data_IF_169757793861
#
_entry.id   IF_169757793861
#
_cell.length_a   1.000
_cell.length_b   1.000
_cell.length_c   1.000
_cell.angle_alpha   90.00
_cell.angle_beta   90.00
_cell.angle_gamma   90.00
#
_symmetry.space_group_name_H-M   'P 1'
#
loop_
_entity.id
_entity.type
_entity.pdbx_description
1 polymer ?
#
# COMPACT_ATOMS: atom_id res chain seq x y z
N UNK A 1 -24.79 34.28 35.59
CA UNK A 1 -25.82 34.18 34.60
C UNK A 1 -24.77 33.52 33.69
N UNK A 2 -25.50 31.83 33.76
CA UNK A 2 -24.72 30.63 32.60
C UNK A 2 -25.12 31.13 31.50
N UNK A 3 -24.62 30.92 30.31
CA UNK A 3 -24.57 31.21 29.13
C UNK A 3 -25.06 29.78 28.80
N UNK A 4 -26.13 29.27 28.51
CA UNK A 4 -26.54 27.67 28.47
C UNK A 4 -25.81 27.85 26.67
N UNK A 5 -24.61 26.58 26.71
CA UNK A 5 -23.75 26.51 25.24
C UNK A 5 -24.59 26.12 24.43
N UNK A 6 -24.95 26.65 23.36
CA UNK A 6 -25.95 25.32 22.26
C UNK A 6 -25.08 24.55 21.32
N UNK A 7 -25.70 23.48 21.28
CA UNK A 7 -25.62 22.45 20.45
C UNK A 7 -23.92 22.88 19.46
N UNK A 8 -24.79 23.89 18.66
CA UNK A 8 -23.52 24.25 17.71
C UNK A 8 -21.83 24.19 18.53
N UNK A 9 -22.07 25.16 19.38
CA UNK A 9 -20.98 25.50 20.48
C UNK A 9 -19.66 24.35 20.95
N UNK A 10 -20.10 23.22 20.64
CA UNK A 10 -19.46 22.03 21.18
C UNK A 10 -18.88 21.72 19.49
N UNK A 11 -19.41 21.97 18.64
CA UNK A 11 -19.00 21.15 17.09
C UNK A 11 -17.88 22.04 16.45
N UNK A 12 -18.19 23.55 16.83
CA UNK A 12 -17.16 24.45 15.96
C UNK A 12 -17.76 25.26 15.38
N UNK A 13 -17.16 25.97 14.60
CA UNK A 13 -17.91 27.04 13.59
C UNK A 13 -18.12 26.31 12.22
N UNK A 14 -19.49 26.43 11.48
CA UNK A 14 -19.52 25.63 10.69
C UNK A 14 -18.93 26.58 9.54
N UNK A 15 -18.24 25.49 8.47
CA UNK A 15 -17.28 25.92 7.54
C UNK A 15 -18.61 25.97 5.86
N UNK A 16 -18.87 27.17 5.37
CA UNK A 16 -20.10 27.41 4.24
C UNK A 16 -19.13 27.55 3.28
N UNK A 17 -19.63 27.19 2.30
CA UNK A 17 -19.30 27.48 0.78
C UNK A 17 -18.66 28.96 0.28
N UNK A 18 -18.62 29.93 1.43
CA UNK A 18 -18.28 31.32 1.51
C UNK A 18 -16.91 31.01 2.03
N UNK A 19 -16.54 29.70 2.84
CA UNK A 19 -15.13 30.01 3.17
C UNK A 19 -14.41 29.34 1.86
N UNK A 20 -14.87 28.94 0.74
CA UNK A 20 -13.79 28.38 -0.18
C UNK A 20 -12.47 28.94 -0.20
N UNK A 21 -12.30 30.61 -0.42
CA UNK A 21 -10.83 30.92 -0.15
C UNK A 21 -10.01 30.73 0.96
N UNK A 22 -10.73 30.55 1.74
CA UNK A 22 -9.88 30.53 3.52
C UNK A 22 -9.70 29.00 3.59
N UNK A 23 -10.52 27.95 3.25
CA UNK A 23 -9.95 26.27 2.38
C UNK A 23 -8.87 26.45 2.18
N UNK A 24 -8.84 26.87 0.69
CA UNK A 24 -7.29 26.51 0.35
C UNK A 24 -6.10 27.33 0.71
N UNK A 25 -5.98 28.81 1.28
CA UNK A 25 -4.74 29.26 1.89
C UNK A 25 -4.58 28.69 3.11
N UNK A 26 -5.55 27.50 3.70
CA UNK A 26 -4.72 26.71 4.82
C UNK A 26 -4.95 25.21 4.54
N UNK A 27 -5.16 24.81 3.45
CA UNK A 27 -4.72 23.35 2.79
C UNK A 27 -3.35 23.13 3.12
N UNK A 28 -2.37 23.44 4.13
CA UNK A 28 -1.29 22.67 3.99
C UNK A 28 -0.83 21.43 3.70
N UNK A 29 -2.08 20.31 3.62
CA UNK A 29 -1.94 19.12 3.09
C UNK A 29 -1.78 19.13 1.60
N UNK A 30 -3.05 19.92 1.10
CA UNK A 30 -2.66 19.86 -0.21
C UNK A 30 -1.29 20.07 -0.86
N UNK A 31 -0.87 21.75 -0.52
CA UNK A 31 0.04 22.12 -1.15
C UNK A 31 1.52 21.09 -0.49
N UNK A 32 1.60 20.11 0.23
CA UNK A 32 2.71 19.62 0.36
C UNK A 32 2.65 18.22 -0.30
N UNK A 33 1.33 17.83 -0.51
CA UNK A 33 1.33 16.61 -0.88
C UNK A 33 1.19 16.60 -2.44
N UNK A 34 1.37 17.66 -3.24
CA UNK A 34 0.42 18.09 -4.56
C UNK A 34 1.68 17.24 -5.48
N UNK A 35 2.78 17.25 -5.62
CA UNK A 35 3.59 16.99 -6.20
C UNK A 35 3.46 15.48 -6.60
N UNK A 36 3.12 14.84 -5.61
CA UNK A 36 2.39 13.13 -5.66
C UNK A 36 1.45 13.59 -6.29
N UNK A 37 0.55 14.37 -6.37
CA UNK A 37 -1.20 14.31 -6.82
C UNK A 37 -0.61 14.04 -8.80
N UNK A 38 0.01 15.31 -8.35
CA UNK A 38 0.61 15.69 -9.85
C UNK A 38 0.90 14.87 -10.69
N UNK A 39 1.92 13.83 -10.14
CA UNK A 39 2.59 12.64 -10.87
C UNK A 39 1.35 11.63 -10.93
N UNK A 40 1.08 11.27 -9.97
CA UNK A 40 -0.70 10.12 -10.13
C UNK A 40 -1.34 10.19 -11.77
N UNK A 41 -1.67 12.36 -11.43
CA UNK A 41 -2.37 12.80 -13.00
C UNK A 41 -1.25 12.24 -13.94
N UNK A 42 -0.28 12.71 -14.13
CA UNK A 42 1.02 12.54 -15.44
C UNK A 42 0.31 11.21 -15.79
N UNK A 43 1.09 10.03 -14.48
CA UNK A 43 0.58 8.74 -15.25
C UNK A 43 -0.61 8.16 -15.68
N UNK A 44 -1.64 8.87 -15.16
CA UNK A 44 -3.10 9.02 -15.58
C UNK A 44 -3.77 7.79 -14.58
N UNK A 45 -2.82 7.76 -13.34
CA UNK A 45 -3.60 6.45 -12.14
C UNK A 45 -4.87 7.34 -11.65
N UNK A 46 -4.89 8.22 -10.91
CA UNK A 46 -5.85 9.15 -9.90
C UNK A 46 -6.00 10.27 -10.83
N UNK A 47 -7.05 10.58 -11.86
CA UNK A 47 -7.51 11.44 -12.58
C UNK A 47 -8.64 12.48 -11.65
N UNK A 48 -8.15 12.80 -10.60
CA UNK A 48 -9.15 13.94 -9.72
C UNK A 48 -8.60 15.38 -10.08
N UNK A 49 -9.50 16.13 -9.67
CA UNK A 49 -9.39 18.03 -10.36
C UNK A 49 -9.43 18.40 -9.16
N UNK A 50 -8.82 19.69 -8.97
CA UNK A 50 -8.93 20.39 -7.91
C UNK A 50 -9.91 21.57 -8.58
N UNK A 51 -10.67 22.29 -8.13
CA UNK A 51 -11.68 23.22 -7.98
C UNK A 51 -11.05 24.92 -8.64
N UNK A 52 -11.22 25.26 -9.06
CA UNK A 52 -10.62 27.34 -9.37
C UNK A 52 -10.92 27.83 -7.96
N UNK A 53 -9.56 28.50 -8.00
CA UNK A 53 -9.45 29.40 -6.33
C UNK A 53 -10.60 29.95 -6.09
N UNK A 54 -11.29 30.79 -7.37
CA UNK A 54 -12.62 31.48 -7.09
C UNK A 54 -14.09 30.92 -7.08
N UNK A 55 -13.59 29.54 -6.97
CA UNK A 55 -15.32 28.67 -7.14
C UNK A 55 -15.60 29.10 -5.49
N UNK A 56 -17.09 29.43 -5.49
CA UNK A 56 -17.22 29.72 -3.77
C UNK A 56 -17.89 28.19 -3.52
N UNK A 57 -17.30 27.03 -2.98
CA UNK A 57 -17.55 25.96 -3.19
C UNK A 57 -16.54 24.87 -1.71
N UNK A 58 -17.13 24.15 -0.92
CA UNK A 58 -16.48 23.65 0.08
C UNK A 58 -15.32 22.19 -0.50
N UNK A 59 -16.65 22.17 -2.20
CA UNK A 59 -15.82 20.76 -2.51
C UNK A 59 -14.65 21.27 -3.12
N UNK A 60 -13.12 21.01 -2.88
CA UNK A 60 -12.53 21.75 -3.52
C UNK A 60 -11.90 20.46 -4.66
N UNK A 61 -11.96 19.31 -4.11
CA UNK A 61 -11.18 17.93 -4.93
C UNK A 61 -12.50 17.56 -5.51
N UNK A 62 -12.62 17.30 -6.97
CA UNK A 62 -13.37 16.45 -7.54
C UNK A 62 -13.39 15.85 -8.59
N UNK A 63 -13.85 14.55 -8.40
CA UNK A 63 -13.38 13.22 -9.66
C UNK A 63 -15.26 13.42 -11.13
N UNK A 64 -14.21 13.36 -12.23
CA UNK A 64 -15.75 13.19 -12.62
C UNK A 64 -15.23 12.08 -14.01
N UNK A 65 -15.79 11.18 -14.59
CA UNK A 65 -15.51 10.19 -15.67
C UNK A 65 -15.43 11.26 -17.32
N UNK A 66 -15.99 12.50 -17.17
CA UNK A 66 -15.58 13.32 -18.83
C UNK A 66 -14.81 14.86 -18.33
N UNK A 67 -14.24 14.20 -16.89
CA UNK A 67 -13.05 15.66 -16.98
C UNK A 67 -11.87 15.60 -17.67
N UNK A 68 -11.25 16.49 -17.65
CA UNK A 68 -9.28 16.58 -18.88
C UNK A 68 -8.99 15.97 -18.34
N UNK A 69 -8.59 15.56 -16.70
CA UNK A 69 -7.82 14.10 -16.03
C UNK A 69 -8.23 13.14 -16.44
N UNK A 70 -9.37 12.64 -16.46
CA UNK A 70 -10.26 11.41 -16.81
C UNK A 70 -9.79 11.22 -18.51
N UNK A 71 -10.13 12.00 -19.33
CA UNK A 71 -9.55 11.84 -20.92
C UNK A 71 -8.11 11.33 -21.11
N UNK A 72 -7.22 12.36 -20.06
CA UNK A 72 -5.79 12.43 -20.15
C UNK A 72 -5.40 10.56 -19.95
N UNK A 73 -6.09 9.96 -18.83
CA UNK A 73 -6.02 9.06 -18.32
C UNK A 73 -6.20 7.81 -18.98
N UNK A 74 -7.57 8.08 -19.96
CA UNK A 74 -7.75 6.89 -20.58
C UNK A 74 -6.85 6.87 -22.24
N UNK A 75 -6.09 8.14 -22.00
CA UNK A 75 -5.00 8.04 -23.46
C UNK A 75 -4.48 7.51 -22.93
N UNK A 76 -3.57 7.43 -21.63
CA UNK A 76 -2.36 6.91 -21.24
C UNK A 76 -2.39 5.90 -21.05
N UNK A 77 -3.45 4.95 -20.63
CA UNK A 77 -3.70 3.82 -20.80
C UNK A 77 -4.07 3.14 -21.60
N UNK A 78 -4.76 3.90 -22.68
CA UNK A 78 -5.07 2.63 -23.81
C UNK A 78 -3.05 2.37 -24.12
N UNK A 79 -2.69 3.40 -24.37
CA UNK A 79 -1.30 3.31 -25.24
C UNK A 79 -0.25 2.53 -24.33
N UNK A 80 -0.28 2.85 -22.77
CA UNK A 80 0.12 1.40 -22.19
C UNK A 80 -0.22 -0.05 -22.45
N UNK A 81 -1.85 0.18 -22.47
CA UNK A 81 -2.43 -1.18 -22.60
C UNK A 81 -2.07 -1.97 -23.83
N UNK A 82 -1.55 -0.91 -24.77
CA UNK A 82 -0.97 -1.63 -26.19
C UNK A 82 0.05 -2.26 -26.15
N UNK A 83 0.95 -1.50 -25.28
CA UNK A 83 2.51 -2.02 -24.90
C UNK A 83 2.54 -3.54 -24.42
N UNK A 84 1.32 -3.42 -22.89
CA UNK A 84 1.68 -4.82 -22.21
C UNK A 84 0.98 -5.78 -22.85
N UNK A 85 -0.34 -5.48 -23.79
CA UNK A 85 -0.76 -6.55 -24.32
C UNK A 85 0.10 -7.11 -25.74
N UNK A 86 1.03 -6.30 -26.21
CA UNK A 86 1.73 -7.08 -26.91
C UNK A 86 3.39 -7.76 -25.86
N UNK A 87 3.56 -7.24 -25.20
CA UNK A 87 4.90 -7.87 -24.21
C UNK A 87 4.29 -9.04 -23.82
N UNK A 88 2.57 -8.96 -23.34
CA UNK A 88 1.81 -10.36 -22.78
C UNK A 88 1.91 -11.13 -23.34
N UNK A 89 1.36 -11.00 -24.80
CA UNK A 89 1.35 -11.86 -26.10
C UNK A 89 2.53 -12.67 -26.28
N UNK A 90 3.63 -11.95 -27.06
CA UNK A 90 5.49 -12.28 -27.13
C UNK A 90 5.67 -13.22 -25.50
N UNK A 91 5.44 -13.30 -24.48
CA UNK A 91 5.31 -13.86 -23.41
C UNK A 91 4.87 -15.11 -23.50
N UNK A 92 3.31 -15.44 -23.81
CA UNK A 92 2.63 -15.91 -23.57
C UNK A 92 2.75 -17.48 -24.81
N UNK A 93 3.07 -16.71 -25.94
CA UNK A 93 4.11 -17.44 -27.14
C UNK A 93 4.88 -18.25 -27.30
N UNK A 94 6.11 -16.88 -26.31
CA UNK A 94 7.33 -18.50 -25.69
C UNK A 94 7.03 -19.03 -24.94
N UNK A 95 6.05 -18.43 -23.91
CA UNK A 95 5.76 -19.90 -22.81
C UNK A 95 5.04 -21.09 -23.65
N UNK A 96 3.84 -20.66 -24.96
CA UNK A 96 3.18 -21.87 -25.25
C UNK A 96 4.56 -22.39 -26.10
N UNK A 97 5.37 -22.21 -27.24
CA UNK A 97 5.82 -22.46 -28.16
C UNK A 97 7.13 -23.72 -27.68
N UNK A 98 7.82 -23.49 -26.33
CA UNK A 98 8.64 -23.89 -25.48
C UNK A 98 8.72 -25.03 -24.90
N UNK A 99 7.46 -25.81 -24.87
CA UNK A 99 7.07 -27.41 -23.95
C UNK A 99 8.06 -28.23 -23.33
N UNK A 100 9.10 -27.65 -23.71
CA UNK A 100 10.36 -28.26 -23.34
C UNK A 100 11.76 -27.97 -22.23
N UNK A 101 10.65 -26.69 -21.69
CA UNK A 101 11.44 -25.80 -20.99
C UNK A 101 11.80 -26.65 -19.47
N UNK A 102 12.83 -26.32 -18.75
CA UNK A 102 13.47 -26.37 -17.24
C UNK A 102 12.12 -25.36 -16.43
N UNK A 103 12.27 -25.90 -15.68
CA UNK A 103 11.33 -25.61 -14.22
C UNK A 103 11.37 -24.41 -13.95
N UNK A 104 12.36 -23.65 -14.34
CA UNK A 104 12.61 -22.25 -13.68
C UNK A 104 12.41 -21.24 -14.71
N UNK A 105 12.48 -21.66 -15.88
CA UNK A 105 11.88 -20.61 -16.90
C UNK A 105 10.35 -21.05 -17.22
N UNK A 106 9.34 -21.69 -16.57
CA UNK A 106 8.14 -21.68 -16.24
C UNK A 106 8.15 -20.75 -15.43
N UNK A 107 8.90 -20.84 -13.71
CA UNK A 107 8.33 -20.24 -12.89
C UNK A 107 8.38 -18.45 -13.76
N UNK A 108 9.83 -17.90 -14.25
CA UNK A 108 10.16 -17.19 -14.12
C UNK A 108 8.60 -16.29 -15.64
N UNK A 109 8.53 -16.83 -16.40
CA UNK A 109 7.38 -16.58 -17.03
C UNK A 109 5.95 -16.08 -16.56
N UNK A 110 5.56 -17.23 -15.48
CA UNK A 110 4.44 -17.12 -14.37
C UNK A 110 4.47 -15.78 -13.99
N UNK A 111 5.73 -15.45 -13.05
CA UNK A 111 5.93 -14.07 -12.56
C UNK A 111 5.75 -12.69 -13.33
N UNK A 112 6.55 -13.10 -14.05
CA UNK A 112 6.57 -11.40 -15.43
C UNK A 112 4.69 -11.26 -16.12
N UNK A 113 4.23 -12.35 -16.13
CA UNK A 113 3.05 -12.60 -16.44
C UNK A 113 1.69 -12.04 -15.27
N UNK A 114 2.31 -12.59 -14.17
CA UNK A 114 1.60 -11.99 -13.22
C UNK A 114 1.37 -10.43 -12.95
N UNK A 115 2.76 -9.61 -13.25
CA UNK A 115 3.11 -8.57 -13.06
C UNK A 115 2.33 -7.72 -13.91
N UNK A 116 2.34 -8.13 -15.04
CA UNK A 116 1.22 -7.69 -15.56
C UNK A 116 0.00 -7.23 -15.71
N UNK A 117 -0.82 -8.25 -14.76
CA UNK A 117 -2.72 -8.18 -14.24
C UNK A 117 -2.81 -7.19 -13.87
N UNK A 118 -1.71 -6.08 -12.47
CA UNK A 118 -2.36 -5.22 -12.05
C UNK A 118 -2.81 -4.39 -13.13
N UNK A 119 -2.05 -3.78 -14.11
CA UNK A 119 -2.07 -3.46 -15.08
C UNK A 119 -3.77 -2.65 -15.42
N UNK A 120 -4.35 -4.31 -15.77
CA UNK A 120 -5.81 -4.45 -15.94
C UNK A 120 -6.98 -4.12 -14.85
N UNK A 121 -6.68 -4.41 -13.83
CA UNK A 121 -7.30 -4.03 -12.46
C UNK A 121 -7.08 -3.01 -11.66
N UNK A 122 -6.40 -2.11 -12.14
CA UNK A 122 -5.83 -0.86 -11.48
C UNK A 122 -6.69 0.09 -11.85
N UNK A 123 -7.21 0.75 -13.23
CA UNK A 123 -7.88 1.53 -13.81
C UNK A 123 -9.57 1.21 -12.76
N UNK A 124 -9.97 0.31 -12.86
CA UNK A 124 -11.12 -0.57 -12.51
C UNK A 124 -11.08 0.16 -10.90
N UNK A 125 -9.83 -0.59 -10.23
CA UNK A 125 -9.93 -0.04 -8.68
C UNK A 125 -9.77 1.33 -8.54
N UNK A 126 -9.02 1.95 -9.26
CA UNK A 126 -9.18 3.48 -8.40
C UNK A 126 -9.69 4.04 -9.32
N UNK A 127 -10.19 4.22 -10.39
CA UNK A 127 -11.08 5.31 -11.12
C UNK A 127 -12.54 5.04 -10.46
N UNK A 128 -12.82 3.65 -10.20
CA UNK A 128 -14.04 3.59 -9.54
C UNK A 128 -14.36 3.87 -7.88
N UNK A 129 -12.90 4.04 -7.78
CA UNK A 129 -12.92 4.84 -5.98
C UNK A 129 -12.70 6.28 -6.12
N UNK A 130 -12.40 7.02 -7.44
CA UNK A 130 -12.24 8.23 -8.16
C UNK A 130 -13.34 9.27 -6.67
N UNK A 131 -14.57 8.73 -6.91
CA UNK A 131 -15.20 9.46 -5.83
C UNK A 131 -15.18 9.88 -4.40
N UNK A 132 -14.31 8.76 -3.99
CA UNK A 132 -14.36 8.44 -2.57
C UNK A 132 -12.95 8.71 -2.00
N UNK A 133 -11.91 8.82 -2.90
CA UNK A 133 -10.40 9.36 -3.25
C UNK A 133 -10.72 10.66 -2.43
N UNK A 134 -11.75 12.00 -3.95
CA UNK A 134 -12.15 13.57 -3.56
C UNK A 134 -12.81 13.38 -2.09
N UNK A 135 -13.56 12.91 -2.22
CA UNK A 135 -14.49 12.72 -0.26
C UNK A 135 -13.20 12.93 0.65
N UNK A 136 -12.08 11.68 0.76
CA UNK A 136 -10.99 12.21 1.70
C UNK A 136 -10.37 12.77 1.44
N UNK A 137 -9.88 13.42 -0.13
CA UNK A 137 -9.11 14.62 0.18
C UNK A 137 -9.74 16.03 0.59
N UNK A 138 -11.19 16.25 0.42
CA UNK A 138 -11.97 17.34 1.18
C UNK A 138 -11.97 17.63 2.71
N UNK A 139 -11.77 15.46 3.08
CA UNK A 139 -12.24 15.56 4.29
C UNK A 139 -10.31 16.55 5.19
N UNK A 140 -9.91 16.20 4.75
CA UNK A 140 -8.26 16.74 4.96
C UNK A 140 -8.28 18.57 4.96
N UNK A 141 -9.22 18.49 4.01
CA UNK A 141 -9.41 20.45 3.78
C UNK A 141 -9.97 20.81 4.50
N UNK A 142 -11.26 20.25 4.99
CA UNK A 142 -12.53 20.76 6.02
C UNK A 142 -11.95 20.30 7.31
N UNK A 143 -10.90 19.90 7.89
CA UNK A 143 -9.98 19.17 9.05
C UNK A 143 -9.22 20.22 9.44
N UNK A 144 -8.48 20.34 8.49
CA UNK A 144 -7.34 21.68 8.50
C UNK A 144 -7.82 23.00 8.84
N UNK A 145 -9.01 23.44 8.52
CA UNK A 145 -9.73 24.63 9.16
C UNK A 145 -10.34 24.65 9.75
N UNK A 146 -11.03 23.61 10.15
CA UNK A 146 -11.92 23.05 10.95
C UNK A 146 -11.14 23.69 12.82
N UNK A 147 -9.81 22.55 12.27
CA UNK A 147 -8.84 22.68 13.37
C UNK A 147 -7.62 24.24 14.13
N UNK A 148 -7.65 24.66 12.55
CA UNK A 148 -7.26 26.59 12.79
C UNK A 148 -8.71 27.11 13.28
N UNK A 149 -9.65 27.09 13.39
CA UNK A 149 -10.66 27.94 13.76
C UNK A 149 -11.01 27.45 15.65
N UNK A 150 -10.56 26.15 15.66
CA UNK A 150 -10.63 25.72 17.50
C UNK A 150 -9.46 25.91 17.95
N UNK A 151 -8.73 25.72 17.77
CA UNK A 151 -7.55 25.96 18.44
C UNK A 151 -6.45 27.20 17.87
N UNK A 152 -7.06 27.71 17.01
CA UNK A 152 -6.52 29.43 16.91
C UNK A 152 -4.57 28.81 16.13
N UNK A 153 -4.13 27.66 15.95
CA UNK A 153 -3.10 27.34 15.41
C UNK A 153 -3.58 26.89 13.91
N UNK A 154 -2.28 27.10 12.55
CA UNK A 154 -2.92 26.10 11.68
C UNK A 154 -2.09 24.59 11.81
N UNK A 155 -2.83 23.66 10.69
CA UNK A 155 -1.69 22.79 10.91
C UNK A 155 -0.83 22.82 9.80
N UNK A 156 0.86 22.60 10.12
CA UNK A 156 1.54 23.38 9.16
C UNK A 156 2.26 21.28 9.20
N UNK A 157 2.63 21.22 7.95
CA UNK A 157 3.42 19.81 7.94
C UNK A 157 4.67 20.08 7.21
N UNK A 158 5.65 20.40 7.84
CA UNK A 158 7.22 21.16 7.95
C UNK A 158 8.14 20.42 7.18
N UNK A 159 7.96 19.02 7.24
CA UNK A 159 9.25 18.05 6.42
C UNK A 159 8.16 17.37 5.26
N UNK A 160 6.86 17.27 5.22
CA UNK A 160 5.88 16.56 4.15
C UNK A 160 6.44 16.84 2.64
N UNK A 161 6.53 18.33 2.65
CA UNK A 161 7.23 18.77 1.12
C UNK A 161 8.28 18.03 0.98
N UNK A 162 9.08 17.99 1.28
CA UNK A 162 10.91 17.41 1.00
C UNK A 162 10.71 16.06 0.82
N UNK A 163 10.03 15.90 1.84
CA UNK A 163 9.61 14.32 2.09
C UNK A 163 8.92 13.58 0.54
N UNK A 164 7.91 14.60 0.24
CA UNK A 164 7.08 14.37 -0.84
C UNK A 164 7.81 14.15 -2.45
N UNK A 165 8.48 15.34 -2.44
CA UNK A 165 9.68 15.03 -3.40
C UNK A 165 10.42 14.03 -3.32
N UNK A 166 11.22 13.74 -2.45
CA UNK A 166 12.30 13.04 -2.32
C UNK A 166 11.68 11.72 -2.85
N UNK A 167 10.75 11.30 -1.98
CA UNK A 167 9.63 10.01 -2.60
C UNK A 167 9.45 9.62 -3.73
N UNK A 168 9.06 10.72 -4.45
CA UNK A 168 8.39 10.91 -5.71
C UNK A 168 9.87 10.71 -6.95
N UNK A 169 10.77 11.12 -6.47
CA UNK A 169 12.50 10.91 -7.18
C UNK A 169 12.70 9.29 -6.97
N UNK A 170 12.54 9.15 -5.62
CA UNK A 170 13.28 7.85 -5.03
C UNK A 170 12.33 6.91 -5.59
N UNK A 171 10.30 6.81 -5.94
CA UNK A 171 10.18 5.58 -6.26
C UNK A 171 10.78 5.45 -7.67
N UNK A 172 10.48 6.34 -8.86
CA UNK A 172 10.57 5.91 -10.40
C UNK A 172 12.22 5.82 -10.35
N UNK A 173 13.36 6.43 -9.45
CA UNK A 173 14.84 6.04 -9.08
C UNK A 173 14.81 4.98 -9.28
N UNK A 174 14.31 3.92 -8.13
CA UNK A 174 14.26 2.41 -7.61
C UNK A 174 13.98 1.92 -8.59
N UNK A 175 12.09 2.07 -9.32
CA UNK A 175 11.71 1.42 -10.65
C UNK A 175 12.76 1.16 -11.59
N UNK A 176 13.62 2.52 -12.00
CA UNK A 176 14.22 1.87 -12.80
C UNK A 176 15.44 0.89 -12.22
N UNK A 177 16.21 1.07 -11.49
CA UNK A 177 17.09 0.34 -10.70
C UNK A 177 16.39 -1.37 -10.59
N UNK A 178 15.58 -1.72 -10.14
CA UNK A 178 14.65 -3.07 -10.33
C UNK A 178 14.48 -3.30 -11.55
N UNK A 179 14.41 -2.40 -12.47
CA UNK A 179 14.08 -3.21 -13.70
C UNK A 179 15.40 -3.42 -14.47
N UNK A 180 16.36 -2.42 -14.27
CA UNK A 180 17.77 -2.53 -14.59
C UNK A 180 18.37 -3.84 -14.14
N UNK A 181 18.24 -4.13 -12.85
CA UNK A 181 18.67 -5.37 -12.39
C UNK A 181 18.03 -6.79 -13.08
N UNK A 182 16.94 -6.52 -13.04
CA UNK A 182 16.24 -7.49 -13.62
C UNK A 182 16.95 -8.01 -15.28
N UNK A 183 16.74 -6.79 -16.28
CA UNK A 183 17.77 -7.15 -17.58
C UNK A 183 18.97 -7.62 -17.36
N UNK A 184 19.36 -7.36 -16.28
CA UNK A 184 21.02 -7.77 -16.40
C UNK A 184 21.11 -8.91 -15.72
N UNK A 185 20.15 -9.41 -14.36
CA UNK A 185 20.31 -10.60 -13.92
C UNK A 185 19.31 -12.08 -14.92
N UNK A 186 18.58 -11.78 -15.67
CA UNK A 186 17.72 -12.43 -16.54
C UNK A 186 18.17 -12.42 -18.14
N UNK A 187 18.88 -13.42 -18.79
CA UNK A 187 19.11 -13.49 -20.03
C UNK A 187 17.65 -13.79 -20.65
N UNK A 188 16.85 -13.86 -20.15
CA UNK A 188 15.65 -13.97 -21.46
C UNK A 188 14.54 -12.25 -21.46
N UNK A 189 15.35 -11.68 -20.42
CA UNK A 189 14.48 -10.09 -21.04
C UNK A 189 15.26 -9.05 -20.84
N UNK A 190 14.32 -9.41 -22.57
CA UNK A 190 14.46 -7.74 -23.52
C UNK A 190 14.14 -6.17 -23.04
N UNK A 191 15.02 -5.68 -23.19
CA UNK A 191 15.28 -4.19 -22.89
C UNK A 191 13.92 -3.66 -23.11
N UNK A 192 13.08 -3.74 -24.39
CA UNK A 192 11.65 -4.04 -24.68
C UNK A 192 10.23 -4.30 -23.96
N UNK A 193 10.97 -5.04 -23.46
CA UNK A 193 9.46 -5.51 -22.02
C UNK A 193 9.85 -4.87 -21.28
N UNK A 194 11.18 -4.03 -20.88
CA UNK A 194 10.95 -2.83 -19.91
C UNK A 194 10.06 -1.99 -19.95
N UNK A 195 9.83 -1.27 -20.48
CA UNK A 195 8.34 -0.53 -20.90
C UNK A 195 7.26 -0.94 -20.26
N UNK A 196 6.76 -2.11 -20.42
CA UNK A 196 5.78 -2.89 -20.14
C UNK A 196 5.08 -2.72 -18.58
N UNK A 197 6.86 -3.19 -18.08
CA UNK A 197 6.95 -3.23 -16.42
C UNK A 197 7.20 -1.98 -15.34
N UNK A 198 7.85 -1.12 -16.35
CA UNK A 198 8.12 0.21 -15.84
C UNK A 198 6.89 0.95 -15.06
N UNK A 199 6.23 1.40 -16.05
CA UNK A 199 5.18 2.12 -15.22
C UNK A 199 4.27 1.41 -14.49
N UNK A 200 4.09 -0.17 -14.39
CA UNK A 200 3.30 -0.74 -12.93
C UNK A 200 4.30 -0.37 -12.14
N UNK A 201 5.53 -0.84 -11.70
CA UNK A 201 6.51 -0.52 -10.86
C UNK A 201 6.41 0.68 -10.18
N UNK A 202 6.55 1.77 -10.97
CA UNK A 202 6.64 3.01 -10.46
C UNK A 202 5.22 3.60 -9.65
N UNK A 203 3.51 2.79 -10.37
CA UNK A 203 2.90 3.14 -9.75
C UNK A 203 3.06 2.57 -8.65
N UNK A 204 3.29 1.14 -8.05
CA UNK A 204 3.37 0.56 -7.09
C UNK A 204 4.21 1.36 -5.77
N UNK A 205 5.63 1.92 -6.47
CA UNK A 205 6.02 2.42 -5.67
C UNK A 205 5.55 4.09 -4.91
N UNK A 206 4.45 4.68 -6.33
CA UNK A 206 3.75 5.63 -5.85
C UNK A 206 2.69 5.25 -4.74
N UNK A 207 2.12 4.18 -5.01
CA UNK A 207 1.51 3.83 -3.53
C UNK A 207 2.05 3.58 -2.43
N UNK A 208 3.11 2.93 -2.49
CA UNK A 208 3.71 3.26 -1.18
C UNK A 208 3.87 4.33 -0.86
N UNK A 209 4.44 5.30 -1.23
CA UNK A 209 5.05 6.67 -1.09
C UNK A 209 3.45 7.62 -0.67
N UNK A 210 2.80 7.24 -1.23
CA UNK A 210 1.11 7.78 -0.90
C UNK A 210 0.70 7.43 0.86
N UNK A 211 0.57 5.94 0.69
CA UNK A 211 0.64 5.70 2.12
C UNK A 211 1.25 6.28 3.17
N UNK A 212 2.22 6.23 2.95
CA UNK A 212 3.58 6.51 3.78
C UNK A 212 3.19 7.77 4.33
N UNK A 213 3.32 8.55 3.68
CA UNK A 213 2.77 10.19 3.35
C UNK A 213 1.33 10.49 4.02
N UNK A 214 0.48 10.30 3.74
CA UNK A 214 -0.97 9.91 4.36
C UNK A 214 -1.07 9.24 5.87
N UNK A 215 -0.09 8.16 6.40
CA UNK A 215 0.22 7.76 7.59
C UNK A 215 1.03 8.80 8.28
N UNK A 216 2.19 8.95 7.81
CA UNK A 216 3.12 10.51 8.82
C UNK A 216 1.74 11.48 8.87
N UNK A 217 1.22 12.00 7.71
CA UNK A 217 0.60 12.84 7.91
C UNK A 217 -0.57 12.81 9.38
N UNK A 218 -1.26 12.07 9.56
CA UNK A 218 -2.10 11.53 10.67
C UNK A 218 -1.35 11.47 11.84
N UNK A 219 -0.41 10.95 11.73
CA UNK A 219 0.75 11.20 13.24
C UNK A 219 1.09 12.77 13.43
N UNK A 220 1.47 13.34 12.41
CA UNK A 220 1.75 15.12 13.03
C UNK A 220 0.20 15.57 13.44
N UNK A 221 -0.74 15.89 12.77
CA UNK A 221 -2.26 16.04 12.73
C UNK A 221 -1.91 15.50 14.42
N UNK A 222 -2.23 14.04 15.09
CA UNK A 222 -2.68 13.78 16.32
C UNK A 222 -1.78 14.38 17.44
N UNK A 223 -0.05 14.61 16.82
CA UNK A 223 0.57 15.08 18.03
C UNK A 223 0.19 16.57 18.24
N UNK A 224 0.26 17.85 17.14
CA UNK A 224 0.00 18.52 17.29
C UNK A 224 -1.61 18.99 17.81
N UNK A 225 -2.48 18.08 17.83
CA UNK A 225 -3.72 18.11 18.38
C UNK A 225 -3.27 17.57 20.24
N UNK A 226 -2.56 16.58 20.51
CA UNK A 226 -2.26 16.38 21.82
C UNK A 226 -1.26 17.40 22.10
N UNK A 227 -0.46 18.22 21.97
CA UNK A 227 0.79 19.42 22.16
C UNK A 227 -0.49 20.64 22.48
N UNK A 228 -1.69 20.60 22.01
CA UNK A 228 -2.66 21.93 22.23
C UNK A 228 -3.30 21.71 22.78
N UNK A 229 -3.61 20.04 23.81
CA UNK A 229 -4.80 19.94 24.81
C UNK A 229 -4.12 20.32 26.12
N UNK A 230 -2.80 20.35 26.35
CA UNK A 230 -2.97 20.94 27.84
C UNK A 230 -3.17 22.40 27.75
N UNK A 231 -3.02 23.65 27.00
CA UNK A 231 -4.03 24.61 26.85
C UNK A 231 -5.19 24.69 26.74
N UNK A 232 -5.77 23.16 26.14
CA UNK A 232 -7.20 23.41 26.07
C UNK A 232 -8.13 23.32 28.05
N UNK A 233 -7.27 22.55 28.94
CA UNK A 233 -7.22 22.58 29.95
C UNK A 233 -6.80 23.48 30.77
N UNK A 234 -6.26 24.26 30.53
CA UNK A 234 -5.59 26.08 31.07
C UNK A 234 -6.88 26.87 30.55
N UNK A 235 -7.77 26.74 29.24
CA UNK A 235 -8.35 27.53 29.36
C UNK A 235 -9.98 28.11 29.95
N UNK A 236 -10.44 29.53 29.93
CA UNK A 236 -11.67 30.24 30.68
C UNK A 236 -12.62 28.82 30.87
N UNK A 237 -13.01 27.97 29.45
CA UNK A 237 -13.92 27.19 29.58
C UNK A 237 -13.27 25.81 29.18
N UNK A 238 -12.85 25.15 30.18
CA UNK A 238 -12.03 23.60 29.76
C UNK A 238 -12.68 22.47 29.34
N UNK A 239 -14.34 22.15 30.20
CA UNK A 239 -14.66 21.54 29.46
C UNK A 239 -15.53 21.66 27.81
N UNK A 240 -15.96 22.72 27.38
CA UNK A 240 -16.29 23.05 26.43
C UNK A 240 -15.24 23.13 25.17
N UNK A 241 -13.78 23.59 25.70
CA UNK A 241 -12.78 23.30 24.88
C UNK A 241 -12.44 21.84 24.78
N UNK A 242 -12.20 20.96 25.79
CA UNK A 242 -12.83 19.63 25.73
C UNK A 242 -13.17 18.91 24.72
N UNK A 243 -14.55 19.10 24.74
CA UNK A 243 -15.10 18.52 24.01
C UNK A 243 -15.23 18.71 22.48
N UNK A 244 -14.68 20.38 21.96
CA UNK A 244 -14.35 20.54 20.62
C UNK A 244 -13.26 19.63 20.72
N UNK A 245 -12.37 19.75 21.44
CA UNK A 245 -10.79 18.84 21.34
C UNK A 245 -11.10 17.39 20.41
N UNK A 246 -11.98 16.42 21.64
CA UNK A 246 -12.84 15.45 21.44
C UNK A 246 -13.39 15.21 19.67
N UNK A 247 -14.09 16.30 19.42
CA UNK A 247 -14.61 16.59 18.18
C UNK A 247 -13.67 15.85 17.02
N UNK A 248 -12.61 16.76 17.41
CA UNK A 248 -11.25 17.18 15.91
C UNK A 248 -10.79 15.78 16.22
N UNK A 249 -10.62 15.40 17.09
CA UNK A 249 -9.85 13.95 17.63
C UNK A 249 -10.70 12.66 16.35
N UNK A 250 -11.92 12.75 16.75
CA UNK A 250 -13.38 11.36 16.25
C UNK A 250 -13.42 12.01 14.87
N UNK A 251 -13.35 13.60 14.20
CA UNK A 251 -13.14 13.49 12.69
C UNK A 251 -11.78 12.87 12.09
N UNK A 252 -10.44 13.31 12.72
CA UNK A 252 -8.97 12.41 12.78
C UNK A 252 -8.67 11.01 12.72
N UNK A 253 -10.03 10.68 13.48
CA UNK A 253 -10.00 9.00 13.69
C UNK A 253 -11.07 8.28 12.43
N UNK A 254 -12.29 8.71 12.32
CA UNK A 254 -12.66 8.98 10.68
C UNK A 254 -12.12 9.25 9.33
N UNK A 255 -10.97 9.91 9.03
CA UNK A 255 -10.48 9.97 8.29
C UNK A 255 -9.47 9.16 8.31
N UNK A 256 -9.09 8.67 9.06
CA UNK A 256 -8.13 7.47 9.31
C UNK A 256 -8.32 6.27 8.70
N UNK A 257 -9.76 5.87 8.84
CA UNK A 257 -10.62 4.81 8.62
C UNK A 257 -10.94 5.11 7.25
N UNK A 258 -11.10 5.98 6.84
CA UNK A 258 -11.85 6.37 5.38
C UNK A 258 -10.59 6.49 4.30
N UNK A 259 -9.33 7.05 5.44
CA UNK A 259 -8.60 6.18 4.16
C UNK A 259 -8.45 4.95 3.93
N UNK A 260 -8.63 3.99 4.39
CA UNK A 260 -8.37 2.69 4.79
C UNK A 260 -9.81 2.06 3.88
N UNK A 261 -10.63 2.95 3.45
CA UNK A 261 -11.81 2.65 3.05
C UNK A 261 -11.15 2.78 1.29
N UNK A 262 -10.89 4.02 1.11
CA UNK A 262 -11.17 4.54 -0.09
C UNK A 262 -10.39 4.00 -1.43
N UNK A 263 -9.15 3.74 -0.61
CA UNK A 263 -8.02 3.46 -1.03
C UNK A 263 -8.03 1.49 -0.70
N UNK A 264 -8.93 0.83 -0.42
CA UNK A 264 -9.09 -0.72 0.00
C UNK A 264 -9.22 -1.37 -1.16
N UNK A 265 -9.65 -1.03 -2.01
CA UNK A 265 -9.63 -1.97 -3.45
C UNK A 265 -7.71 -1.86 -4.46
N UNK A 266 -7.60 -0.96 -3.83
CA UNK A 266 -6.26 -0.45 -4.85
C UNK A 266 -5.27 -1.35 -3.76
N UNK A 267 -4.80 -1.10 -2.42
CA UNK A 267 -4.36 -1.81 -1.61
C UNK A 267 -4.72 -3.11 -1.25
N UNK A 268 -5.70 -3.90 -1.74
CA UNK A 268 -6.06 -4.94 -1.74
C UNK A 268 -5.66 -5.88 -2.82
N UNK A 269 -5.62 -5.04 -3.70
CA UNK A 269 -5.13 -5.72 -5.14
C UNK A 269 -3.55 -5.85 -5.01
N UNK A 270 -3.03 -4.57 -4.41
CA UNK A 270 -1.48 -4.34 -4.42
C UNK A 270 -0.99 -5.49 -3.24
N UNK A 271 -2.14 -5.99 -2.27
CA UNK A 271 -1.21 -6.79 -1.10
C UNK A 271 -1.71 -8.28 -1.76
N UNK A 272 -2.44 -8.58 -2.46
CA UNK A 272 -2.50 -10.04 -3.34
C UNK A 272 -1.33 -10.20 -4.09
N UNK A 273 -0.90 -9.22 -4.83
CA UNK A 273 -0.23 -9.27 -6.19
C UNK A 273 1.41 -9.37 -5.82
N UNK A 274 1.72 -8.82 -4.82
CA UNK A 274 2.45 -8.79 -3.64
C UNK A 274 2.75 -10.02 -3.35
N UNK A 275 1.66 -10.61 -2.41
CA UNK A 275 1.93 -12.03 -1.77
C UNK A 275 2.22 -13.06 -2.97
N UNK A 276 1.09 -13.09 -3.79
CA UNK A 276 1.52 -13.94 -4.81
C UNK A 276 2.99 -14.13 -6.05
N UNK A 277 3.20 -12.70 -6.14
CA UNK A 277 4.42 -12.73 -6.89
C UNK A 277 6.27 -13.27 -5.77
N UNK A 278 5.55 -12.64 -4.28
CA UNK A 278 6.86 -13.10 -3.43
C UNK A 278 6.55 -14.38 -3.03
N UNK A 279 5.54 -15.30 -2.89
CA UNK A 279 6.19 -16.65 -2.63
C UNK A 279 6.39 -17.55 -3.91
N UNK A 280 5.84 -17.01 -4.99
CA UNK A 280 6.56 -17.66 -6.28
C UNK A 280 7.86 -17.46 -6.88
N UNK A 281 8.01 -16.19 -6.70
CA UNK A 281 9.64 -16.05 -6.69
C UNK A 281 10.17 -16.43 -5.81
N UNK A 282 10.16 -16.70 -4.43
CA UNK A 282 11.12 -17.64 -3.08
C UNK A 282 10.85 -18.65 -3.49
N UNK A 283 9.39 -19.57 -3.96
CA UNK A 283 9.78 -20.83 -4.15
C UNK A 283 10.93 -21.10 -5.53
N UNK A 284 10.62 -20.27 -6.52
CA UNK A 284 11.52 -20.56 -7.94
C UNK A 284 13.08 -20.48 -7.35
N UNK A 285 13.39 -19.33 -6.51
CA UNK A 285 14.53 -19.25 -6.19
C UNK A 285 15.43 -20.56 -5.21
N UNK A 286 13.79 -20.96 -4.64
CA UNK A 286 14.54 -21.76 -3.13
C UNK A 286 14.52 -23.37 -3.98
N UNK A 287 13.99 -23.35 -5.20
CA UNK A 287 13.48 -24.17 -6.13
C UNK A 287 14.95 -25.09 -6.83
N UNK A 288 15.18 -23.80 -7.33
CA UNK A 288 16.68 -24.34 -8.47
C UNK A 288 18.23 -23.86 -7.67
N UNK A 289 18.14 -23.54 -6.31
CA UNK A 289 19.63 -23.86 -5.17
C UNK A 289 19.57 -24.76 -4.80
N UNK A 290 18.14 -25.94 -4.96
CA UNK A 290 18.29 -27.40 -4.51
C UNK A 290 19.04 -28.14 -5.58
N UNK A 291 18.59 -27.46 -6.98
CA UNK A 291 19.22 -28.64 -8.29
C UNK A 291 20.37 -28.44 -8.88
N UNK A 292 20.59 -26.95 -8.58
CA UNK A 292 21.96 -26.46 -9.35
C UNK A 292 22.72 -25.59 -8.34
N UNK A 293 22.26 -25.02 -7.47
CA UNK A 293 23.20 -24.04 -6.82
C UNK A 293 23.29 -22.29 -7.61
N UNK A 294 23.67 -21.72 -6.31
CA UNK A 294 23.79 -20.56 -6.41
C UNK A 294 24.08 -19.66 -8.25
N UNK A 295 23.41 -19.41 -8.71
CA UNK A 295 23.21 -18.76 -10.27
C UNK A 295 22.58 -17.09 -10.64
N UNK A 296 23.09 -16.45 -11.31
CA UNK A 296 22.72 -15.32 -11.69
C UNK A 296 20.93 -14.94 -11.65
N UNK A 297 20.22 -16.13 -12.31
CA UNK A 297 18.95 -15.87 -12.63
C UNK A 297 18.43 -15.85 -11.20
N UNK A 298 19.03 -16.80 -10.38
CA UNK A 298 18.67 -16.43 -9.09
C UNK A 298 17.96 -15.31 -7.88
N UNK A 299 19.42 -14.82 -8.43
CA UNK A 299 20.01 -13.28 -7.61
C UNK A 299 18.63 -12.04 -8.11
N UNK A 300 18.44 -12.24 -9.37
CA UNK A 300 17.23 -12.04 -9.43
C UNK A 300 15.85 -11.76 -9.47
N UNK A 301 15.64 -13.29 -8.94
CA UNK A 301 14.22 -13.30 -7.70
C UNK A 301 14.48 -13.01 -6.33
N UNK A 302 15.64 -13.01 -6.17
CA UNK A 302 15.93 -12.71 -4.89
C UNK A 302 16.01 -10.84 -4.31
N UNK A 303 15.79 -10.36 -5.46
CA UNK A 303 15.74 -8.91 -5.59
C UNK A 303 14.74 -8.22 -5.72
N UNK A 304 13.59 -9.31 -6.65
CA UNK A 304 12.14 -9.27 -6.48
C UNK A 304 11.57 -9.33 -4.79
N UNK A 305 11.89 -10.61 -4.20
CA UNK A 305 11.34 -11.04 -2.87
C UNK A 305 11.85 -10.06 -2.16
N UNK A 306 12.71 -9.66 -1.85
CA UNK A 306 13.13 -8.32 -1.40
C UNK A 306 12.81 -7.28 -1.06
N UNK A 307 12.61 -6.66 -2.53
CA UNK A 307 11.26 -5.46 -3.14
C UNK A 307 10.46 -5.59 -2.76
N UNK A 308 9.58 -6.48 -2.99
CA UNK A 308 8.28 -6.79 -2.67
C UNK A 308 7.76 -7.07 -1.18
N UNK A 309 8.67 -7.69 -0.07
CA UNK A 309 8.83 -7.45 1.55
C UNK A 309 8.79 -6.50 1.73
N UNK A 310 9.81 -5.51 1.25
CA UNK A 310 9.88 -4.31 1.50
C UNK A 310 8.97 -3.47 1.46
N UNK A 311 8.41 -3.43 0.90
CA UNK A 311 6.82 -3.28 0.28
C UNK A 311 5.60 -2.97 1.85
N UNK A 312 5.51 -4.74 1.17
CA UNK A 312 4.64 -4.49 2.49
C UNK A 312 5.28 -4.53 4.01
N UNK A 313 6.62 -4.56 4.33
CA UNK A 313 6.43 -4.23 5.48
C UNK A 313 6.45 -2.37 5.72
N UNK A 314 6.89 -1.59 4.83
CA UNK A 314 6.53 -0.74 4.60
C UNK A 314 4.82 0.17 5.06
N UNK A 315 4.31 -0.66 4.44
CA UNK A 315 2.42 -0.42 4.35
C UNK A 315 2.29 -1.00 5.70
N UNK A 316 2.35 -2.03 5.84
CA UNK A 316 2.01 -2.77 7.18
C UNK A 316 2.42 -2.06 8.52
N UNK A 317 3.81 -1.50 8.69
CA UNK A 317 4.34 -0.82 9.72
C UNK A 317 4.14 0.87 10.09
N UNK A 318 3.87 1.68 8.55
CA UNK A 318 3.67 2.78 8.95
C UNK A 318 1.83 2.68 9.23
N UNK A 319 1.39 1.89 8.99
CA UNK A 319 -0.18 1.69 9.13
C UNK A 319 -0.43 1.64 10.54
N UNK A 320 0.45 0.77 11.32
CA UNK A 320 0.46 0.71 13.15
C UNK A 320 1.11 1.83 13.39
N UNK A 321 2.08 2.61 12.43
CA UNK A 321 2.40 3.69 13.54
C UNK A 321 1.18 4.48 13.68
N UNK A 322 0.55 4.67 12.64
CA UNK A 322 -0.04 6.04 12.26
C UNK A 322 -1.36 5.15 13.60
N UNK A 323 -1.88 4.40 13.55
CA UNK A 323 -2.72 3.73 14.40
C UNK A 323 -2.26 3.96 16.03
N UNK A 324 -1.16 3.78 16.49
CA UNK A 324 -0.35 3.79 17.61
C UNK A 324 -0.86 5.13 18.48
N UNK A 325 -0.27 6.22 16.71
CA UNK A 325 -0.27 7.82 17.50
C UNK A 325 -1.45 8.18 17.77
N UNK A 326 -2.43 7.65 16.46
CA UNK A 326 -3.65 8.78 16.84
C UNK A 326 -4.21 8.10 17.78
N UNK A 327 -4.29 6.49 17.89
CA UNK A 327 -5.02 5.70 19.08
C UNK A 327 -4.71 5.70 20.63
N UNK A 328 -3.45 4.95 20.81
CA UNK A 328 -3.15 4.82 22.47
C UNK A 328 -2.30 5.65 23.07
N UNK A 329 -1.22 6.33 21.79
CA UNK A 329 -0.36 7.23 22.64
C UNK A 329 -1.41 8.64 22.83
N UNK A 330 -2.79 8.96 22.32
CA UNK A 330 -2.84 10.36 22.69
C UNK A 330 -3.95 10.06 23.65
N UNK A 331 -4.46 8.60 23.82
CA UNK A 331 -5.30 7.92 24.90
C UNK A 331 -4.19 8.35 26.51
N UNK A 332 -3.13 7.86 26.13
CA UNK A 332 -2.02 7.91 27.71
C UNK A 332 -1.89 9.03 27.64
N UNK A 333 -1.68 10.17 26.49
CA UNK A 333 -1.49 11.58 27.02
C UNK A 333 -2.93 11.94 28.01
N UNK A 334 -4.18 11.83 27.66
CA UNK A 334 -5.52 11.92 28.22
C UNK A 334 -5.02 11.38 29.50
N UNK A 335 -4.73 9.77 29.70
CA UNK A 335 -5.02 9.53 31.03
C UNK A 335 -4.04 10.17 32.05
N UNK A 336 -2.95 10.37 31.56
CA UNK A 336 -1.75 11.39 32.37
C UNK A 336 -2.73 13.09 32.79
N UNK A 337 -3.65 13.63 32.37
CA UNK A 337 -4.40 14.60 33.00
C UNK A 337 -4.26 14.03 34.34
N UNK A 338 -4.12 15.07 35.32
CA UNK A 338 -4.58 15.38 36.41
C UNK A 338 -6.23 16.08 36.97
N UNK A 339 -6.54 14.42 36.96
CA UNK A 339 -8.17 14.96 37.06
C UNK A 339 -8.46 15.77 38.06
N UNK A 340 -7.80 15.41 39.43
CA UNK A 340 -7.86 15.87 40.91
C UNK A 340 -7.71 17.61 40.73
N UNK A 341 -7.25 17.93 39.81
CA UNK A 341 -6.57 19.60 39.56
C UNK A 341 -8.05 20.12 38.89
N UNK A 342 -8.47 19.57 38.13
CA UNK A 342 -9.81 19.97 37.30
C UNK A 342 -11.15 19.96 37.93
N UNK A 343 -12.34 20.52 37.45
CA UNK A 343 -13.52 20.35 37.51
C UNK A 343 -14.43 19.04 37.50
N UNK A 344 -15.58 19.25 38.24
CA UNK A 344 -15.97 17.89 37.85
C UNK A 344 -16.84 17.75 36.46
N UNK A 345 -16.69 19.11 35.72
CA UNK A 345 -17.53 18.93 34.28
C UNK A 345 -16.21 18.59 33.32
N UNK A 346 -15.05 19.35 33.39
CA UNK A 346 -13.84 18.52 32.58
C UNK A 346 -13.72 17.03 33.15
N UNK A 347 -14.00 16.95 34.27
CA UNK A 347 -13.56 15.14 34.03
C UNK A 347 -14.30 14.98 33.24
N UNK A 348 -15.66 14.65 33.67
CA UNK A 348 -16.75 14.27 32.43
C UNK A 348 -16.26 14.21 31.71
N UNK A 349 -15.94 15.29 30.59
CA UNK A 349 -15.33 15.46 29.19
C UNK A 349 -14.40 14.81 29.19
N UNK A 350 -13.68 14.41 29.58
CA UNK A 350 -12.16 13.59 29.70
C UNK A 350 -12.79 12.41 29.99
N UNK A 351 -13.54 11.67 30.66
CA UNK A 351 -14.31 10.72 30.37
C UNK A 351 -14.79 10.02 29.38
N UNK A 352 -15.85 11.21 28.93
CA UNK A 352 -16.75 10.77 27.44
C UNK A 352 -15.32 11.13 26.07
N UNK A 353 -14.32 11.45 26.39
CA UNK A 353 -12.94 11.72 25.08
C UNK A 353 -12.50 9.90 25.23
N UNK A 354 -12.42 9.51 26.49
CA UNK A 354 -11.69 8.09 26.56
C UNK A 354 -12.74 7.15 26.05
N UNK A 355 -14.33 7.60 26.31
CA UNK A 355 -14.80 6.40 25.80
C UNK A 355 -15.19 6.40 24.32
N UNK A 356 -14.40 7.79 23.41
CA UNK A 356 -14.92 7.95 22.03
C UNK A 356 -13.79 7.59 21.40
N UNK A 357 -12.99 7.78 22.51
CA UNK A 357 -11.33 6.87 21.87
C UNK A 357 -11.67 5.30 21.90
N UNK A 358 -12.34 4.56 22.54
CA UNK A 358 -12.79 2.93 22.75
C UNK A 358 -13.57 2.70 21.88
N UNK A 359 -14.47 3.70 21.51
CA UNK A 359 -15.61 3.40 20.43
C UNK A 359 -15.54 3.48 19.13
N UNK A 360 -14.59 4.44 18.71
CA UNK A 360 -14.04 4.76 17.27
C UNK A 360 -12.34 4.77 17.11
N UNK A 361 -12.11 3.88 17.01
CA UNK A 361 -10.52 3.35 17.31
C UNK A 361 -10.13 3.69 16.06
N UNK A 362 -9.16 4.32 15.67
CA UNK A 362 -8.18 4.85 14.81
C UNK A 362 -7.92 3.65 13.45
N UNK A 363 -8.54 2.45 13.10
CA UNK A 363 -7.79 1.34 12.38
C UNK A 363 -7.93 1.54 10.91
N UNK A 364 -7.13 1.19 10.48
CA UNK A 364 -7.45 1.18 8.82
C UNK A 364 -7.33 -0.30 8.25
N UNK A 365 -8.60 -0.27 7.57
CA UNK A 365 -9.04 -1.67 7.09
C UNK A 365 -9.42 -1.34 5.96
N UNK A 366 -9.27 -2.66 5.48
CA UNK A 366 -9.14 -3.23 3.73
C UNK A 366 -11.08 -3.37 3.17
N UNK A 367 -11.83 -2.10 3.64
CA UNK A 367 -13.80 -2.84 3.48
C UNK A 367 -13.79 -4.08 4.12
N UNK A 368 -13.29 -3.95 5.40
CA UNK A 368 -13.33 -5.21 6.48
C UNK A 368 -13.20 -6.27 6.04
N UNK A 369 -12.03 -6.64 5.26
CA UNK A 369 -11.03 -7.71 4.91
C UNK A 369 -10.61 -8.49 5.97
N UNK A 370 -9.37 -7.32 6.18
CA UNK A 370 -8.33 -7.10 6.93
C UNK A 370 -7.95 -5.73 7.68
N UNK A 371 -7.60 -5.97 8.92
CA UNK A 371 -6.46 -4.79 9.00
C UNK A 371 -4.92 -4.49 8.36
N UNK A 372 -5.08 -3.40 7.95
CA UNK A 372 -3.87 -3.31 7.77
C UNK A 372 -2.75 -2.88 8.76
N UNK A 373 -2.20 -3.93 9.12
CA UNK A 373 -1.28 -3.73 10.58
C UNK A 373 -0.04 -4.90 10.60
N UNK A 374 0.87 -4.44 11.36
CA UNK A 374 2.35 -5.41 11.54
C UNK A 374 1.71 -6.93 11.70
N UNK A 375 0.87 -7.28 11.96
CA UNK A 375 0.44 -8.72 12.53
C UNK A 375 -0.43 -8.98 11.19
N UNK A 376 -0.99 -8.37 10.05
CA UNK A 376 -0.87 -8.68 8.52
C UNK A 376 0.54 -9.04 8.09
N UNK A 377 1.22 -9.12 8.42
CA UNK A 377 2.49 -8.87 7.25
C UNK A 377 3.38 -10.31 8.26
N UNK A 378 3.12 -10.16 9.68
CA UNK A 378 3.90 -11.50 9.99
C UNK A 378 2.57 -13.31 9.25
N UNK A 379 1.30 -12.90 9.49
CA UNK A 379 0.37 -13.46 8.84
C UNK A 379 0.83 -13.93 7.40
N UNK A 380 0.87 -13.19 6.78
CA UNK A 380 1.60 -12.96 5.43
C UNK A 380 3.06 -13.97 5.42
N UNK A 381 4.20 -13.48 6.13
CA UNK A 381 5.29 -14.65 6.42
C UNK A 381 4.99 -15.95 6.81
N UNK A 382 4.01 -16.05 7.73
CA UNK A 382 3.63 -17.61 7.88
C UNK A 382 2.66 -18.20 6.94
N UNK A 383 1.55 -17.91 6.04
CA UNK A 383 1.21 -18.23 5.29
C UNK A 383 2.61 -18.62 4.09
N UNK A 384 3.46 -17.91 3.77
CA UNK A 384 4.47 -17.96 2.81
C UNK A 384 5.30 -19.18 3.09
N UNK A 385 5.76 -19.10 4.55
CA UNK A 385 6.62 -20.28 4.70
C UNK A 385 5.88 -21.48 4.73
N UNK A 386 4.18 -21.96 5.14
CA UNK A 386 3.67 -22.99 4.93
C UNK A 386 3.54 -23.41 3.54
N UNK A 387 3.21 -22.12 2.74
CA UNK A 387 3.01 -22.70 1.13
C UNK A 387 4.62 -23.40 0.40
N UNK A 388 5.63 -22.67 0.99
CA UNK A 388 6.71 -23.11 0.36
C UNK A 388 7.10 -24.52 1.12
N UNK A 389 6.99 -24.84 2.10
CA UNK A 389 6.66 -26.12 2.95
C UNK A 389 6.63 -27.20 2.13
N UNK A 390 4.99 -27.18 1.96
CA UNK A 390 4.63 -27.75 1.02
C UNK A 390 4.58 -28.12 -0.36
N UNK A 391 5.09 -27.00 -1.21
CA UNK A 391 5.88 -27.08 -1.93
C UNK A 391 6.93 -27.94 -2.71
N UNK A 392 8.17 -27.24 -1.63
CA UNK A 392 9.40 -27.69 -1.91
C UNK A 392 9.30 -29.21 -0.93
N UNK A 393 8.26 -29.76 -0.61
CA UNK A 393 7.91 -31.23 -0.06
C UNK A 393 7.05 -31.70 -1.39
N UNK A 394 6.46 -31.60 -1.91
CA UNK A 394 5.93 -31.62 -3.73
C UNK A 394 7.13 -32.20 -4.48
N UNK A 395 8.03 -31.18 -4.55
CA UNK A 395 9.22 -31.36 -5.49
C UNK A 395 10.11 -31.99 -5.21
N UNK A 396 10.25 -32.36 -3.89
CA UNK A 396 11.38 -33.51 -3.44
C UNK A 396 11.20 -34.86 -3.52
N UNK A 397 9.64 -35.30 -3.25
CA UNK A 397 9.31 -36.08 -3.74
C UNK A 397 9.13 -36.83 -5.09
N UNK A 398 8.99 -35.67 -6.25
CA UNK A 398 8.78 -36.12 -7.21
C UNK A 398 10.49 -36.23 -7.87
N UNK A 399 11.16 -35.52 -7.58
CA UNK A 399 12.78 -36.02 -7.36
C UNK A 399 13.09 -37.00 -7.06
N UNK A 400 12.44 -37.68 -5.76
CA UNK A 400 13.12 -38.81 -5.01
C UNK A 400 12.29 -40.51 -5.87
N UNK A 401 11.44 -40.21 -6.55
CA UNK A 401 10.35 -40.99 -7.05
C UNK A 401 11.05 -40.92 -8.42
N UNK A 402 11.53 -40.05 -9.46
CA UNK A 402 12.17 -39.87 -10.51
C UNK A 402 13.54 -40.61 -10.40
N UNK A 403 14.43 -40.31 -9.18
CA UNK A 403 15.53 -41.46 -9.12
C UNK A 403 15.44 -42.88 -8.84
N UNK A 404 14.16 -42.92 -7.87
CA UNK A 404 13.74 -44.90 -7.82
C UNK A 404 13.65 -45.14 -9.10
N UNK A 405 12.92 -44.50 -9.97
CA UNK A 405 12.64 -44.94 -10.96
C UNK A 405 13.77 -45.05 -11.98
N UNK A 406 14.87 -44.52 -12.15
CA UNK A 406 15.82 -44.20 -12.79
C UNK A 406 16.74 -45.39 -12.33
N UNK A 407 17.08 -45.68 -11.08
CA UNK A 407 18.06 -46.81 -10.29
C UNK A 407 17.26 -48.26 -10.50
N UNK A 408 15.33 -47.99 -10.65
CA UNK A 408 15.15 -49.61 -11.09
C UNK A 408 15.42 -50.01 -12.43
N UNK A 409 15.30 -48.81 -13.71
CA UNK A 409 15.71 -49.10 -15.09
C UNK A 409 17.23 -49.15 -14.74
N UNK A 410 18.30 -48.68 -14.59
CA UNK A 410 19.82 -48.46 -14.79
C UNK A 410 19.69 -50.40 -14.03
N UNK A 411 18.97 -50.48 -13.05
CA UNK A 411 19.19 -52.09 -12.24
C UNK A 411 18.56 -53.48 -13.47
N UNK A 412 17.60 -53.43 -14.07
CA UNK A 412 16.79 -53.52 -14.92
C UNK A 412 17.87 -53.97 -16.34
N UNK A 413 18.48 -53.07 -16.89
CA UNK A 413 19.26 -52.76 -17.83
C UNK A 413 20.41 -53.48 -17.55
N UNK A 414 21.42 -53.43 -16.19
CA UNK A 414 22.86 -54.06 -15.97
C UNK A 414 22.20 -55.86 -15.82
N UNK A 415 20.80 -56.02 -15.69
CA UNK A 415 20.71 -57.81 -14.47
C UNK A 415 20.30 -58.45 -16.58
N UNK A 416 19.92 -57.42 -16.95
CA UNK A 416 19.58 -57.61 -18.71
C UNK A 416 20.27 -58.13 -19.47
N UNK A 417 21.95 -57.32 -19.08
CA UNK A 417 23.00 -57.52 -19.93
C UNK A 417 24.47 -58.41 -19.22
N UNK A 418 23.87 -59.45 -17.90
CA UNK A 418 24.46 -60.03 -17.21
C UNK A 418 23.88 -61.27 -17.75
N UNK A 419 22.49 -61.54 -18.21
CA UNK A 419 21.94 -62.87 -18.39
C UNK A 419 22.26 -63.04 -20.23
N UNK A 420 23.06 -62.20 -21.03
CA UNK A 420 23.10 -62.87 -21.97
C UNK A 420 24.88 -62.72 -22.37
N UNK A 421 25.27 -63.23 -21.30
CA UNK A 421 26.79 -63.03 -21.15
C UNK A 421 27.18 -64.68 -20.57
N UNK A 422 26.35 -65.31 -20.42
CA UNK A 422 26.35 -66.36 -19.76
C UNK A 422 26.32 -67.64 -20.39
N UNK A 423 25.68 -67.99 -21.61
CA UNK A 423 25.58 -69.33 -22.64
C UNK A 423 26.22 -69.49 -23.65
N UNK A 424 27.56 -69.00 -24.19
CA UNK A 424 28.32 -69.27 -25.24
C UNK A 424 29.92 -69.64 -24.03
N UNK A 425 29.90 -70.87 -23.99
CA UNK A 425 31.16 -71.52 -23.46
C UNK A 425 30.72 -72.94 -22.76
N UNK A 426 31.33 -74.17 -23.99
CA UNK A 426 31.51 -75.35 -23.20
C UNK A 426 30.40 -76.83 -23.90
N UNK A 427 30.19 -76.98 -24.99
CA UNK A 427 30.42 -78.37 -25.41
C UNK A 427 31.05 -78.72 -26.54
N UNK A 428 32.39 -79.40 -26.42
CA UNK A 428 33.07 -80.09 -26.85
C UNK A 428 34.12 -80.68 -25.79
#
# INVERSE_FOLDING_TARGET
MLLAYQEKDFYGPQITDKDGELLDKHDSFYITTKSLLVLFQIMGVMPIMRVPRHAQTTKRTTFNWISKATLWAYLVWSLESIIVIRVGSERLANFQQNSNKRFDEVIYNIIFLSILIPHFLLPIASWRHGPEVAIFKNMWTHYQLKYLKITGTPIVFPNLYSLTWGLCIFSWALSFAVILSQNYLQDDFELWHSFAYYHIIAMLDGFCSLWYINCNAFGTASMGLATNLHKALEAEHPALKLAQFRHLWVDLSHMMQQLGRAYSNMYGIYCMVIFFTTTISLYGSLSEILEHGLSYKEMGLFVIVGYCMTLLFIICNEAYHATRKVGLEFQMRLLNVNLGAIDRSTQREVEMFLVAIAKNPPIMNLDGFTNINRELFTANISYMSTYLIVLMQFKLTLLRQGTKVMKKIVNTIFNSSTTLAADDEFEE
#
